data_IF_014348061392
#
_entry.id   IF_014348061392
#
_cell.length_a   1.000
_cell.length_b   1.000
_cell.length_c   1.000
_cell.angle_alpha   90.00
_cell.angle_beta   90.00
_cell.angle_gamma   90.00
#
_symmetry.space_group_name_H-M   'P 1'
#
loop_
_entity.id
_entity.type
_entity.pdbx_description
1 polymer ?
#
# COMPACT_ATOMS: atom_id res chain seq x y z
N UNK A 1 -38.94 7.46 29.21
CA UNK A 1 -39.09 8.64 28.34
C UNK A 1 -38.36 8.53 26.92
N UNK A 2 -38.26 7.71 26.05
CA UNK A 2 -38.00 7.72 24.66
C UNK A 2 -37.51 9.08 24.15
N UNK A 3 -36.64 9.16 23.80
CA UNK A 3 -36.12 10.28 22.46
C UNK A 3 -36.92 9.88 21.72
N UNK A 4 -37.56 10.56 21.09
CA UNK A 4 -37.42 10.44 19.41
C UNK A 4 -36.42 9.45 18.38
N UNK A 5 -37.05 8.40 17.90
CA UNK A 5 -35.77 7.95 17.03
C UNK A 5 -35.76 8.95 15.64
N UNK A 6 -36.81 9.07 15.02
CA UNK A 6 -36.70 9.77 14.09
C UNK A 6 -36.31 11.15 13.67
N UNK A 7 -36.16 11.88 15.29
CA UNK A 7 -35.50 13.06 15.20
C UNK A 7 -33.66 13.22 14.83
N UNK A 8 -33.03 12.02 15.05
CA UNK A 8 -32.12 11.17 14.89
C UNK A 8 -32.07 11.06 13.73
N UNK A 9 -32.50 10.03 13.32
CA UNK A 9 -32.30 9.58 11.69
C UNK A 9 -32.45 10.44 10.90
N UNK A 10 -33.53 11.24 10.84
CA UNK A 10 -33.28 12.98 9.66
C UNK A 10 -32.34 13.27 10.01
N UNK A 11 -31.53 13.69 11.50
CA UNK A 11 -30.07 14.44 11.73
C UNK A 11 -29.44 13.58 10.56
N UNK A 12 -29.37 12.65 11.22
CA UNK A 12 -27.85 11.06 10.43
C UNK A 12 -28.41 11.31 8.99
N UNK A 13 -29.55 11.20 7.99
CA UNK A 13 -29.88 11.19 6.77
C UNK A 13 -29.48 12.38 6.63
N UNK A 14 -29.64 13.78 6.89
CA UNK A 14 -29.03 15.31 6.24
C UNK A 14 -27.91 15.48 6.41
N UNK A 15 -26.94 14.66 7.42
CA UNK A 15 -25.63 13.88 7.39
C UNK A 15 -24.87 13.31 6.12
N UNK A 16 -26.06 12.60 5.82
CA UNK A 16 -25.45 11.63 4.59
C UNK A 16 -25.33 12.25 2.78
N UNK A 17 -26.47 12.93 3.26
CA UNK A 17 -27.27 14.25 2.42
C UNK A 17 -25.86 15.05 1.96
N UNK A 18 -25.60 15.42 2.57
CA UNK A 18 -23.92 16.38 2.76
C UNK A 18 -22.64 15.99 2.11
N UNK A 19 -23.15 14.42 2.07
CA UNK A 19 -21.44 13.59 1.35
C UNK A 19 -22.18 12.64 0.18
N UNK A 20 -22.30 13.95 -0.75
CA UNK A 20 -22.73 13.92 -2.31
C UNK A 20 -21.56 13.67 -3.12
N UNK A 21 -20.98 12.34 -3.09
CA UNK A 21 -19.77 12.52 -4.14
C UNK A 21 -20.03 13.01 -4.80
N UNK A 22 -19.44 14.18 -5.74
CA UNK A 22 -19.41 14.56 -6.85
C UNK A 22 -19.25 13.09 -7.88
N UNK A 23 -20.09 12.87 -8.55
CA UNK A 23 -19.48 12.14 -10.11
C UNK A 23 -17.65 11.63 -10.54
N UNK A 24 -17.35 13.43 -9.99
CA UNK A 24 -16.37 13.34 -10.23
C UNK A 24 -14.68 12.90 -9.38
N UNK A 25 -15.09 12.61 -7.78
CA UNK A 25 -15.11 12.16 -6.73
C UNK A 25 -15.07 10.75 -6.86
N UNK A 26 -16.20 10.23 -7.51
CA UNK A 26 -16.23 8.47 -7.55
C UNK A 26 -14.90 8.28 -8.81
N UNK A 27 -15.33 8.54 -9.61
CA UNK A 27 -14.25 8.53 -10.89
C UNK A 27 -12.67 8.21 -10.30
N UNK A 28 -12.20 9.49 -9.50
CA UNK A 28 -10.88 9.64 -8.83
C UNK A 28 -11.03 8.56 -7.90
N UNK A 29 -11.50 8.39 -6.93
CA UNK A 29 -11.78 7.45 -6.04
C UNK A 29 -11.16 6.04 -7.01
N UNK A 30 -12.32 5.30 -7.99
CA UNK A 30 -11.82 4.38 -8.35
C UNK A 30 -10.58 3.75 -9.64
N UNK A 31 -9.85 5.45 -9.80
CA UNK A 31 -8.47 5.10 -10.67
C UNK A 31 -7.46 5.35 -9.30
N UNK A 32 -8.15 5.60 -7.96
CA UNK A 32 -6.70 5.54 -7.15
C UNK A 32 -6.98 4.00 -6.82
N UNK A 33 -8.09 3.46 -6.72
CA UNK A 33 -8.04 1.89 -6.28
C UNK A 33 -7.33 1.14 -7.24
N UNK A 34 -7.89 1.02 -8.37
CA UNK A 34 -6.92 0.65 -9.86
C UNK A 34 -5.47 0.84 -9.49
N UNK A 35 -5.21 1.77 -9.32
CA UNK A 35 -4.02 1.89 -9.04
C UNK A 35 -3.16 1.74 -7.53
N UNK A 36 -4.14 1.65 -6.64
CA UNK A 36 -3.40 0.74 -5.60
C UNK A 36 -3.08 -0.42 -5.50
N UNK A 37 -4.17 -1.25 -6.26
CA UNK A 37 -4.36 -2.36 -6.89
C UNK A 37 -3.08 -2.85 -7.60
N UNK A 38 -2.75 -2.05 -8.41
CA UNK A 38 -1.58 -2.32 -9.27
C UNK A 38 0.16 -2.37 -8.53
N UNK A 39 -0.19 -0.86 -7.40
CA UNK A 39 0.53 -0.82 -6.65
C UNK A 39 1.60 -1.88 -5.55
N UNK A 40 0.51 -2.65 -5.45
CA UNK A 40 0.27 -4.08 -4.81
C UNK A 40 0.46 -5.31 -5.13
N UNK A 41 0.52 -5.45 -6.14
CA UNK A 41 0.86 -6.46 -7.26
C UNK A 41 1.93 -6.42 -7.61
N UNK A 42 2.64 -5.42 -8.03
CA UNK A 42 3.85 -5.46 -8.55
C UNK A 42 4.82 -4.70 -7.11
N UNK A 43 4.18 -4.78 -6.14
CA UNK A 43 4.95 -4.83 -4.85
C UNK A 43 5.35 -6.19 -4.28
N UNK A 44 4.04 -7.26 -4.43
CA UNK A 44 4.41 -8.09 -3.70
C UNK A 44 5.19 -9.40 -4.63
N UNK A 45 5.05 -8.59 -5.76
CA UNK A 45 6.30 -9.30 -6.88
C UNK A 45 7.84 -8.75 -6.28
N UNK A 46 8.23 -7.66 -6.39
CA UNK A 46 9.24 -7.19 -5.25
C UNK A 46 9.29 -7.88 -4.29
N UNK A 47 8.40 -7.87 -3.31
CA UNK A 47 8.71 -8.36 -2.03
C UNK A 47 9.05 -9.92 -2.17
N UNK A 48 8.76 -10.80 -3.49
CA UNK A 48 9.18 -11.76 -3.05
C UNK A 48 10.45 -12.21 -3.35
N UNK A 49 10.79 -11.56 -4.78
CA UNK A 49 12.19 -11.88 -4.88
C UNK A 49 13.22 -11.31 -4.28
N UNK A 50 12.94 -9.89 -3.66
CA UNK A 50 13.81 -9.64 -2.25
C UNK A 50 13.76 -10.52 -0.90
N UNK A 51 13.03 -11.29 -0.68
CA UNK A 51 12.73 -12.53 0.25
C UNK A 51 13.65 -13.59 -0.27
N UNK A 52 14.06 -13.95 -1.76
CA UNK A 52 14.27 -15.16 -2.16
C UNK A 52 16.32 -14.52 -2.08
N UNK A 53 16.40 -13.58 -2.51
CA UNK A 53 17.63 -12.45 -2.59
C UNK A 53 18.29 -12.34 -1.02
N UNK A 54 17.15 -12.20 -0.51
CA UNK A 54 18.02 -11.85 1.29
C UNK A 54 17.93 -13.17 2.15
N UNK A 55 17.08 -14.09 1.35
CA UNK A 55 17.04 -15.44 2.34
C UNK A 55 18.11 -16.31 2.70
N UNK A 56 18.53 -16.44 1.38
CA UNK A 56 19.47 -17.43 0.53
C UNK A 56 20.86 -16.89 0.96
N UNK A 57 21.18 -15.47 0.73
CA UNK A 57 22.68 -15.38 1.52
C UNK A 57 22.24 -15.32 2.99
N UNK A 58 21.75 -14.78 4.09
CA UNK A 58 21.43 -15.22 5.57
C UNK A 58 21.45 -16.47 5.81
N UNK A 59 20.98 -17.49 5.24
CA UNK A 59 21.10 -18.86 5.32
C UNK A 59 22.47 -19.29 4.83
N UNK A 60 22.77 -19.05 3.94
CA UNK A 60 24.82 -19.30 3.67
C UNK A 60 25.58 -18.78 4.79
N UNK A 61 24.90 -17.61 5.06
CA UNK A 61 26.12 -17.01 6.08
C UNK A 61 25.93 -17.53 7.79
N UNK A 62 24.77 -18.03 8.08
CA UNK A 62 24.49 -18.83 9.37
C UNK A 62 25.62 -19.82 8.75
N UNK A 63 25.49 -20.70 7.86
CA UNK A 63 26.14 -21.65 7.59
C UNK A 63 27.71 -21.56 7.54
N UNK A 64 28.04 -20.54 7.18
CA UNK A 64 29.58 -20.56 6.60
C UNK A 64 30.57 -20.32 7.74
N UNK A 65 29.61 -18.74 8.07
CA UNK A 65 30.25 -18.20 9.47
C UNK A 65 30.59 -18.40 10.69
N UNK A 66 30.61 -18.67 11.46
CA UNK A 66 30.71 -19.63 13.18
C UNK A 66 30.38 -18.22 13.80
N UNK A 67 31.20 -16.84 13.51
CA UNK A 67 30.83 -15.66 14.34
C UNK A 67 29.39 -15.54 14.46
N UNK A 68 28.71 -15.53 12.84
CA UNK A 68 27.22 -15.60 12.41
C UNK A 68 26.43 -16.21 12.79
N UNK A 69 27.00 -18.01 13.20
CA UNK A 69 26.43 -19.05 13.80
C UNK A 69 26.20 -18.97 15.17
N UNK A 70 27.52 -18.46 15.96
CA UNK A 70 27.32 -18.11 17.04
C UNK A 70 26.64 -17.12 17.80
N UNK A 71 26.43 -15.93 17.00
CA UNK A 71 25.50 -14.85 17.41
C UNK A 71 24.58 -13.98 16.84
N UNK A 72 23.93 -14.90 16.12
CA UNK A 72 22.96 -14.71 15.00
C UNK A 72 21.43 -15.55 15.36
N UNK A 73 20.59 -15.38 16.14
CA UNK A 73 19.27 -15.86 16.64
C UNK A 73 18.58 -16.42 15.38
N UNK A 74 17.98 -17.39 15.23
CA UNK A 74 16.82 -17.86 14.59
C UNK A 74 15.58 -16.32 14.37
N UNK A 75 15.56 -15.39 15.06
CA UNK A 75 14.72 -14.30 15.26
C UNK A 75 15.40 -13.34 14.85
N UNK A 76 16.83 -12.92 14.40
CA UNK A 76 17.42 -12.10 13.92
C UNK A 76 17.85 -12.37 12.52
N UNK A 77 17.59 -13.56 11.76
CA UNK A 77 17.47 -14.00 10.33
C UNK A 77 16.17 -14.01 9.96
N UNK A 78 15.01 -13.87 10.59
CA UNK A 78 13.86 -13.62 10.35
C UNK A 78 13.12 -11.88 10.33
N UNK A 79 13.67 -11.26 11.18
CA UNK A 79 13.87 -9.86 11.34
C UNK A 79 14.77 -9.01 9.96
N UNK A 80 15.73 -9.46 9.46
CA UNK A 80 16.56 -9.24 8.28
C UNK A 80 15.45 -9.48 6.95
N UNK A 81 14.81 -10.52 6.48
CA UNK A 81 14.00 -11.50 5.47
C UNK A 81 13.04 -10.18 5.82
N UNK A 82 12.09 -10.46 7.03
CA UNK A 82 11.18 -9.86 6.82
C UNK A 82 10.93 -7.89 7.05
N UNK A 83 12.37 -7.40 7.15
CA UNK A 83 13.02 -5.61 6.98
C UNK A 83 13.01 -5.57 5.33
N UNK A 84 13.61 -6.59 4.66
CA UNK A 84 14.06 -7.05 3.29
C UNK A 84 12.60 -6.83 2.51
N UNK A 85 12.06 -7.73 2.72
CA UNK A 85 10.90 -7.62 1.93
C UNK A 85 9.49 -6.59 2.28
N UNK A 86 9.89 -5.71 3.23
CA UNK A 86 8.60 -4.97 3.66
C UNK A 86 9.34 -3.79 2.57
N UNK A 87 10.44 -3.32 3.04
CA UNK A 87 11.10 -2.14 2.59
C UNK A 87 10.68 -2.53 1.27
N UNK A 88 10.89 -3.76 0.34
CA UNK A 88 11.21 -3.98 -0.84
C UNK A 88 9.31 -3.94 -1.52
N UNK A 89 8.49 -4.21 -0.87
CA UNK A 89 7.00 -3.94 -1.23
C UNK A 89 7.13 -2.03 -1.38
N UNK A 90 7.22 -1.60 -0.34
CA UNK A 90 6.86 -0.09 0.26
C UNK A 90 7.68 0.97 -1.41
N UNK A 91 9.09 0.31 -1.38
CA UNK A 91 9.94 0.99 -2.50
C UNK A 91 8.89 0.80 -3.76
N UNK A 92 8.21 -0.06 -3.95
CA UNK A 92 7.81 -0.59 -5.56
C UNK A 92 6.49 0.12 -5.29
N UNK A 93 5.40 -0.07 -4.36
CA UNK A 93 4.08 0.50 -4.47
C UNK A 93 3.86 2.29 -4.40
N UNK A 94 5.35 2.77 -3.74
CA UNK A 94 5.56 4.58 -3.91
C UNK A 94 5.90 4.99 -5.16
N UNK A 95 6.85 3.55 -5.72
CA UNK A 95 6.73 4.22 -7.11
C UNK A 95 5.23 3.86 -8.23
N UNK A 96 4.56 2.82 -7.64
CA UNK A 96 3.70 2.90 -8.70
C UNK A 96 2.25 3.87 -8.43
N UNK A 97 2.34 4.00 -7.38
CA UNK A 97 1.54 4.94 -6.51
C UNK A 97 1.76 6.36 -7.45
N UNK A 98 3.37 7.14 -6.93
CA UNK A 98 3.88 8.31 -7.65
C UNK A 98 3.09 8.39 -9.28
N UNK A 99 3.63 7.01 -10.02
CA UNK A 99 3.52 6.93 -11.08
C UNK A 99 2.18 7.13 -11.74
N UNK A 100 1.31 6.49 -11.42
CA UNK A 100 -0.32 6.84 -11.06
C UNK A 100 -0.64 8.35 -11.43
N UNK A 101 0.26 8.93 -9.60
CA UNK A 101 -0.28 10.49 -9.21
C UNK A 101 0.47 11.32 -10.54
N UNK A 102 1.24 10.65 -11.17
CA UNK A 102 1.55 11.74 -12.49
C UNK A 102 1.06 11.99 -13.23
N UNK A 103 0.05 10.57 -13.89
CA UNK A 103 -0.58 10.29 -15.25
C UNK A 103 -1.61 10.66 -14.66
N UNK A 104 -2.55 10.80 -13.60
CA UNK A 104 -3.74 11.52 -13.28
C UNK A 104 -3.33 13.14 -13.44
N UNK A 105 -2.82 14.05 -13.20
CA UNK A 105 -2.09 15.35 -13.14
C UNK A 105 -2.00 15.72 -14.49
N UNK A 106 -1.37 14.68 -15.66
CA UNK A 106 -1.05 14.80 -16.95
C UNK A 106 -2.37 14.83 -17.79
N UNK A 107 -3.80 14.06 -17.32
CA UNK A 107 -4.55 13.84 -17.99
C UNK A 107 -5.66 15.15 -17.82
N UNK A 108 -5.60 15.45 -16.27
CA UNK A 108 -6.25 17.20 -16.20
C UNK A 108 -5.59 18.02 -16.93
N UNK A 109 -4.30 18.40 -17.08
CA UNK A 109 -3.90 19.20 -17.86
C UNK A 109 -4.34 19.24 -19.47
N UNK A 110 -4.37 17.76 -20.06
CA UNK A 110 -4.73 17.73 -21.26
C UNK A 110 -6.02 18.50 -21.31
N UNK A 111 -7.25 17.89 -20.11
CA UNK A 111 -8.77 18.07 -20.71
C UNK A 111 -8.64 19.58 -20.08
N UNK A 112 -7.99 20.44 -19.74
CA UNK A 112 -8.04 22.05 -19.82
C UNK A 112 -7.73 22.15 -20.89
N UNK A 113 -7.12 21.72 -21.80
CA UNK A 113 -6.57 22.69 -23.15
C UNK A 113 -7.52 22.31 -24.54
N UNK A 114 -8.18 21.29 -24.00
CA UNK A 114 -9.37 21.49 -25.45
C UNK A 114 -10.43 21.64 -24.92
#
# INVERSE_FOLDING_TARGET
MGIPMDIRDAWVNHRSNLMIPSPDEDLKFLRSQMCTQEGVREGVKSASIACVATAVPTLIAVRTIPWAKANLNYTAQALIISAASIAAYFITADKTILECARRNTRTLYDKQQS
#
